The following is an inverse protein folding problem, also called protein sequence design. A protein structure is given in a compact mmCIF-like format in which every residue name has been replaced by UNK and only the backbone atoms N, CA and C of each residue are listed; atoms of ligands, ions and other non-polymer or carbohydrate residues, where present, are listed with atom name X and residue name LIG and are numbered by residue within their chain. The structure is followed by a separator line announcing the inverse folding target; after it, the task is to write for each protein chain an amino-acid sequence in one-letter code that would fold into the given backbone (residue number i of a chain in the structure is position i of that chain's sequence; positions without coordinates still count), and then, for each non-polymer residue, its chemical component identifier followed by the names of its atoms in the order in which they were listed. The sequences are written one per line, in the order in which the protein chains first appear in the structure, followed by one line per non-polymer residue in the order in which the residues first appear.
data_IF_094289019911
#
_entry.id   IF_094289019911
#
_cell.length_a   1.000
_cell.length_b   1.000
_cell.length_c   1.000
_cell.angle_alpha   90.00
_cell.angle_beta   90.00
_cell.angle_gamma   90.00
#
_symmetry.space_group_name_H-M   'P 1'
#
loop_
_entity.id
_entity.type
_entity.pdbx_description
1 polymer ?
#
# COMPACT_ATOMS: atom_id res chain seq x y z
N UNK A 1 6.31 -10.15 1.93
CA UNK A 1 5.62 -8.73 2.39
C UNK A 1 7.12 -8.93 3.53
N UNK A 2 7.58 -7.74 3.86
CA UNK A 2 8.61 -7.52 5.19
C UNK A 2 8.18 -6.85 5.63
N UNK A 3 8.04 -6.35 6.59
CA UNK A 3 8.36 -4.88 7.31
C UNK A 3 8.82 -4.75 8.58
N UNK A 4 9.56 -3.69 8.52
CA UNK A 4 10.92 -3.07 9.26
C UNK A 4 10.68 -1.92 9.95
N UNK A 5 10.95 -1.68 11.06
CA UNK A 5 11.31 -0.17 11.71
C UNK A 5 12.86 0.59 11.14
N UNK A 6 12.25 1.34 10.38
CA UNK A 6 13.09 2.17 9.96
C UNK A 6 13.96 3.39 10.65
N UNK A 7 15.53 3.20 10.65
CA UNK A 7 16.25 3.56 11.05
C UNK A 7 16.56 4.65 12.33
N UNK A 8 15.28 5.59 12.73
CA UNK A 8 15.04 5.82 13.62
C UNK A 8 13.38 5.16 13.92
N UNK A 9 13.18 6.17 15.44
CA UNK A 9 11.91 5.23 16.30
C UNK A 9 10.84 5.80 15.48
N UNK A 10 10.62 6.44 14.67
CA UNK A 10 9.42 7.26 14.10
C UNK A 10 9.44 6.68 12.75
N UNK A 11 9.96 5.91 12.46
CA UNK A 11 9.67 5.23 10.61
C UNK A 11 9.31 3.44 10.58
N UNK A 12 8.27 3.20 9.72
CA UNK A 12 8.35 1.70 9.66
C UNK A 12 8.52 1.49 7.38
N UNK A 13 9.27 0.93 7.20
CA UNK A 13 9.85 0.61 6.39
C UNK A 13 8.50 -1.03 6.03
N UNK A 14 8.51 -0.80 4.71
CA UNK A 14 7.67 -2.12 3.58
C UNK A 14 8.37 -2.56 2.81
N UNK A 15 8.80 -3.66 2.77
CA UNK A 15 9.02 -4.55 1.58
C UNK A 15 7.72 -5.36 0.96
N UNK A 16 7.94 -4.90 -0.43
CA UNK A 16 6.27 -6.28 -1.12
C UNK A 16 6.90 -6.65 -2.12
N UNK A 17 6.61 -7.89 -2.87
CA UNK A 17 6.92 -8.41 -4.34
C UNK A 17 5.67 -9.14 -4.74
N UNK A 18 5.56 -8.87 -6.03
CA UNK A 18 4.30 -9.52 -6.99
C UNK A 18 4.47 -9.61 -7.94
N UNK A 19 3.63 -10.59 -8.76
CA UNK A 19 4.01 -10.70 -9.73
C UNK A 19 3.82 -9.80 -11.02
N UNK A 20 3.18 -8.85 -10.45
CA UNK A 20 2.58 -7.75 -11.96
C UNK A 20 2.26 -6.34 -10.85
N UNK A 21 2.41 -5.08 -11.42
CA UNK A 21 2.18 -3.97 -10.80
C UNK A 21 0.74 -3.74 -9.83
N UNK A 22 -0.33 -4.08 -10.47
CA UNK A 22 -1.74 -4.41 -9.76
C UNK A 22 -1.46 -5.03 -8.77
N UNK A 23 -0.97 -6.08 -8.91
CA UNK A 23 -0.63 -7.06 -7.50
C UNK A 23 -0.22 -6.60 -6.48
N UNK A 24 1.05 -5.66 -6.80
CA UNK A 24 1.95 -5.16 -6.16
C UNK A 24 1.19 -3.57 -5.45
N UNK A 25 0.32 -3.26 -5.66
CA UNK A 25 -0.34 -1.98 -5.18
C UNK A 25 -0.85 -2.58 -4.49
N UNK A 26 -1.93 -3.84 -4.51
CA UNK A 26 -2.82 -4.59 -3.56
C UNK A 26 -1.87 -4.91 -2.14
N UNK A 27 -0.58 -5.14 -2.56
CA UNK A 27 -0.18 -6.11 -1.31
C UNK A 27 0.92 -5.09 -0.61
N UNK A 28 0.95 -3.40 -1.22
CA UNK A 28 1.37 -2.22 -0.40
C UNK A 28 0.34 -2.02 0.49
N UNK A 29 -0.78 -2.02 -0.62
CA UNK A 29 -1.81 -1.05 0.53
C UNK A 29 -2.49 -2.08 1.51
N UNK A 30 -2.80 -3.49 1.34
CA UNK A 30 -2.99 -4.05 2.86
C UNK A 30 -1.82 -4.25 3.76
N UNK A 31 -0.12 -4.23 3.27
CA UNK A 31 0.81 -4.29 3.94
C UNK A 31 0.94 -2.98 4.81
N UNK A 32 0.67 -2.03 4.24
CA UNK A 32 0.41 -0.54 5.36
C UNK A 32 -0.48 -0.57 6.12
N UNK A 33 -1.69 -1.20 5.62
CA UNK A 33 -3.21 -1.52 6.30
C UNK A 33 -2.39 -2.21 7.76
N UNK A 34 -1.75 -3.45 7.61
CA UNK A 34 -1.64 -4.38 8.54
C UNK A 34 -0.43 -3.79 9.68
N UNK A 35 0.70 -2.73 9.01
CA UNK A 35 1.38 -2.59 9.79
C UNK A 35 0.58 -1.54 10.93
N UNK A 36 -0.57 -0.94 10.96
CA UNK A 36 -1.29 -0.16 11.48
C UNK A 36 -2.19 -0.90 12.56
N UNK A 37 -2.41 -1.93 12.32
CA UNK A 37 -3.08 -2.67 13.52
C UNK A 37 -2.28 -3.23 15.07
N UNK A 38 -3.08 -3.51 15.24
CA UNK A 38 -3.09 -4.57 17.10
C UNK A 38 -3.31 -5.77 16.47
N UNK A 39 -3.36 -6.78 17.59
CA UNK A 39 -3.73 -8.00 17.05
C UNK A 39 -4.83 -8.26 17.64
N UNK A 40 -5.81 -7.27 18.41
CA UNK A 40 -6.92 -7.32 18.59
C UNK A 40 -7.79 -6.60 17.08
N UNK A 41 -7.46 -5.32 16.99
CA UNK A 41 -7.40 -4.76 15.14
C UNK A 41 -7.90 -5.77 14.58
N UNK A 42 -6.45 -6.74 14.04
CA UNK A 42 -6.69 -8.32 12.94
C UNK A 42 -7.96 -9.09 13.36
N UNK A 43 -8.41 -9.61 14.57
CA UNK A 43 -9.44 -10.31 14.77
C UNK A 43 -10.86 -9.34 14.60
N UNK A 44 -10.90 -8.08 14.96
CA UNK A 44 -11.86 -7.51 14.86
C UNK A 44 -12.40 -7.11 13.23
N UNK A 45 -11.31 -6.73 11.89
CA UNK A 45 -11.42 -6.54 10.61
C UNK A 45 -12.23 -7.83 10.09
N UNK A 46 -11.70 -8.95 10.57
CA UNK A 46 -11.68 -10.41 9.89
C UNK A 46 -13.70 -10.61 10.40
N UNK A 47 -14.33 -9.95 11.55
CA UNK A 47 -15.43 -10.26 11.96
C UNK A 47 -16.51 -9.28 11.28
N UNK A 48 -16.36 -8.01 10.60
CA UNK A 48 -16.78 -7.06 10.53
C UNK A 48 -17.89 -7.26 8.62
N UNK A 49 -18.77 -6.67 8.95
CA UNK A 49 -19.11 -7.17 7.69
C UNK A 49 -18.35 -6.10 6.68
N UNK A 50 -17.87 -6.65 5.29
CA UNK A 50 -17.78 -5.88 4.45
C UNK A 50 -19.30 -5.12 3.11
N UNK A 51 -18.01 -3.63 3.07
CA UNK A 51 -18.39 -2.84 2.06
C UNK A 51 -17.80 -3.05 1.12
N UNK A 52 -18.60 -2.30 -0.39
CA UNK A 52 -17.89 -2.22 -1.61
C UNK A 52 -17.92 -1.11 -1.91
N UNK A 53 -16.72 -0.24 -2.47
CA UNK A 53 -16.96 1.07 -3.31
C UNK A 53 -15.90 1.23 -4.65
N UNK A 54 -16.37 1.83 -5.56
CA UNK A 54 -15.52 1.81 -6.72
C UNK A 54 -15.13 3.83 -6.50
N UNK A 55 -13.22 3.37 -6.45
CA UNK A 55 -12.73 4.45 -6.56
C UNK A 55 -11.95 4.70 -7.90
N UNK A 56 -11.86 5.93 -8.37
CA UNK A 56 -11.16 6.67 -9.60
C UNK A 56 -10.45 8.03 -8.75
N UNK A 57 -9.09 7.12 -9.09
CA UNK A 57 -7.97 8.32 -8.72
C UNK A 57 -7.21 9.02 -10.29
N UNK A 58 -7.07 10.18 -10.38
CA UNK A 58 -5.86 10.74 -11.22
C UNK A 58 -4.77 10.41 -10.77
N UNK A 59 -4.02 9.44 -11.94
CA UNK A 59 -2.83 9.10 -11.68
C UNK A 59 -1.98 9.94 -13.07
N UNK A 60 -0.57 9.54 -12.69
CA UNK A 60 0.49 9.55 -13.59
C UNK A 60 0.97 8.59 -14.18
N UNK A 61 1.41 8.30 -14.95
CA UNK A 61 2.42 7.66 -15.82
C UNK A 61 3.54 6.82 -14.73
N UNK A 62 4.12 7.37 -14.48
CA UNK A 62 4.90 7.66 -12.98
C UNK A 62 4.69 6.41 -11.64
N UNK A 63 5.23 5.17 -11.46
CA UNK A 63 4.23 4.52 -10.39
C UNK A 63 4.65 4.89 -9.06
N UNK A 64 5.59 5.40 -8.75
CA UNK A 64 6.44 6.06 -7.65
C UNK A 64 5.72 7.23 -7.17
N UNK A 65 5.26 8.24 -7.95
CA UNK A 65 4.19 9.19 -8.08
C UNK A 65 2.85 8.90 -7.63
N UNK A 66 2.48 7.31 -8.44
CA UNK A 66 0.88 7.10 -8.48
C UNK A 66 0.97 6.24 -6.52
N UNK A 67 1.64 5.67 -6.56
CA UNK A 67 1.81 4.50 -5.47
C UNK A 67 1.13 5.39 -3.87
N UNK A 68 2.33 7.01 -4.11
CA UNK A 68 2.16 7.60 -2.73
C UNK A 68 0.57 8.01 -2.92
N UNK A 69 0.30 8.66 -3.89
CA UNK A 69 -1.24 8.88 -3.94
C UNK A 69 -2.07 7.90 -3.26
N UNK A 70 -2.10 6.54 -4.18
CA UNK A 70 -2.99 5.87 -3.57
C UNK A 70 -3.17 5.20 -1.92
N UNK A 71 -1.44 4.96 -1.67
CA UNK A 71 -1.87 5.00 -0.06
C UNK A 71 -2.49 6.17 0.51
N UNK A 72 -2.02 7.57 0.15
CA UNK A 72 -2.32 9.13 0.88
C UNK A 72 -3.95 8.39 0.99
N UNK A 73 -4.98 8.23 -0.51
CA UNK A 73 -6.34 7.86 -0.34
C UNK A 73 -6.62 7.49 0.54
N UNK A 74 -6.12 5.76 0.80
CA UNK A 74 -6.54 4.83 1.48
C UNK A 74 -6.24 5.44 3.58
N UNK A 75 -5.02 6.41 3.93
CA UNK A 75 -5.09 6.83 5.21
C UNK A 75 -6.41 8.08 4.95
N UNK A 76 -6.65 8.39 4.10
CA UNK A 76 -7.72 9.60 4.15
C UNK A 76 -9.22 9.00 3.86
N UNK A 77 -9.48 8.21 3.54
CA UNK A 77 -10.34 7.15 3.81
C UNK A 77 -11.10 6.53 5.59
N UNK A 78 -9.99 5.89 5.71
CA UNK A 78 -9.98 5.66 6.87
C UNK A 78 -9.95 6.47 8.28
N UNK A 79 -9.56 7.50 8.29
CA UNK A 79 -9.40 8.81 8.73
C UNK A 79 -10.77 9.48 8.87
N UNK A 80 -10.85 9.92 7.75
CA UNK A 80 -12.34 11.18 7.23
C UNK A 80 -13.94 10.51 6.92
N UNK A 81 -13.55 9.01 6.14
CA UNK A 81 -14.60 8.57 6.15
C UNK A 81 -14.84 7.23 6.69
N UNK A 82 -14.34 6.62 7.81
CA UNK A 82 -14.30 5.40 8.57
C UNK A 82 -14.70 4.25 7.61
N UNK A 83 -13.42 4.14 6.19
CA UNK A 83 -13.48 2.98 5.11
C UNK A 83 -11.74 2.02 5.90
N UNK A 84 -12.37 1.22 6.69
CA UNK A 84 -10.84 0.37 6.52
C UNK A 84 -10.80 -0.70 5.23
N UNK A 85 -10.18 0.05 4.82
CA UNK A 85 -9.83 -0.92 3.55
C UNK A 85 -9.19 -2.58 3.88
N UNK A 86 -9.75 -3.70 3.14
CA UNK A 86 -9.83 -5.26 3.77
C UNK A 86 -9.25 -5.66 2.57
N UNK A 87 -9.71 -5.51 1.14
CA UNK A 87 -9.07 -5.59 0.13
C UNK A 87 -9.39 -4.50 -0.86
N UNK A 88 -8.38 -4.72 -2.21
CA UNK A 88 -8.36 -3.94 -3.05
C UNK A 88 -7.84 -4.42 -4.72
N UNK A 89 -8.76 -3.96 -5.96
CA UNK A 89 -8.43 -4.81 -6.93
C UNK A 89 -8.14 -3.27 -7.95
N UNK A 90 -7.17 -3.29 -8.77
CA UNK A 90 -6.80 -1.98 -9.39
C UNK A 90 -6.94 -2.57 -10.92
N UNK A 91 -7.53 -1.88 -11.83
CA UNK A 91 -7.96 -1.70 -12.77
C UNK A 91 -6.75 -1.12 -14.26
N UNK A 92 -6.71 -1.41 -15.16
CA UNK A 92 -5.59 -0.72 -16.04
C UNK A 92 -5.96 1.00 -16.13
N UNK A 93 -5.23 1.51 -16.44
CA UNK A 93 -5.20 3.03 -16.18
C UNK A 93 -5.92 3.33 -17.61
N UNK A 94 -6.88 3.98 -17.39
CA UNK A 94 -7.45 4.65 -18.30
C UNK A 94 -6.84 6.00 -18.87
N UNK A 95 -7.51 6.58 -19.57
CA UNK A 95 -7.24 8.16 -20.15
C UNK A 95 -8.93 8.42 -20.80
N UNK A 96 -9.21 9.41 -19.69
CA UNK A 96 -10.56 10.05 -20.41
C UNK A 96 -10.74 10.69 -21.43
N UNK A 97 -12.24 11.87 -21.35
CA UNK A 97 -12.58 12.46 -23.07
C UNK A 97 -11.21 13.76 -22.46
N UNK A 98 -10.57 13.95 -21.34
CA UNK A 98 -10.38 15.58 -21.34
C UNK A 98 -8.47 15.28 -21.27
N UNK A 99 -8.25 13.63 -21.67
CA UNK A 99 -6.67 13.29 -21.84
C UNK A 99 -6.58 12.94 -20.01
N UNK A 100 -7.09 13.03 -19.73
CA UNK A 100 -6.33 12.71 -18.14
C UNK A 100 -6.00 11.58 -17.48
N UNK A 101 -5.35 10.50 -17.02
CA UNK A 101 -4.87 9.48 -16.82
C UNK A 101 -5.40 9.33 -15.36
N UNK A 102 -6.55 8.03 -14.99
CA UNK A 102 -6.76 7.68 -14.07
C UNK A 102 -6.76 6.26 -14.03
N UNK A 103 -6.92 6.05 -12.31
CA UNK A 103 -6.83 4.51 -12.36
C UNK A 103 -8.33 4.05 -11.05
N UNK A 104 -9.02 3.23 -11.94
CA UNK A 104 -10.22 2.59 -11.58
C UNK A 104 -9.89 1.38 -10.70
N UNK A 105 -10.39 1.60 -9.11
CA UNK A 105 -9.73 0.29 -7.83
C UNK A 105 -11.22 0.32 -7.31
N UNK A 106 -11.25 -1.33 -7.30
CA UNK A 106 -12.81 -1.78 -6.93
C UNK A 106 -11.85 -1.82 -4.91
N UNK A 107 -12.40 -1.69 -4.59
CA UNK A 107 -12.64 -1.74 -3.05
C UNK A 107 -12.97 -2.49 -2.20
N UNK A 108 -12.89 -3.13 -0.96
CA UNK A 108 -13.82 -3.83 -0.24
C UNK A 108 -13.12 -2.51 1.47
N UNK A 109 -14.32 -2.67 2.23
CA UNK A 109 -13.49 -1.78 3.12
C UNK A 109 -14.30 -2.31 4.34
N UNK A 110 -13.94 -2.27 5.78
CA UNK A 110 -14.89 -2.26 7.04
C UNK A 110 -15.07 -0.69 7.57
N UNK A 111 -16.20 -1.26 8.78
CA UNK A 111 -15.87 0.40 9.16
C UNK A 111 -14.41 0.37 10.46
N UNK A 112 -13.77 1.60 10.03
CA UNK A 112 -12.86 1.76 10.87
C UNK A 112 -12.53 2.43 12.37
N UNK A 113 -13.74 3.05 12.46
CA UNK A 113 -14.14 3.01 14.01
C UNK A 113 -14.20 1.39 14.63
N UNK A 114 -14.66 0.51 14.48
CA UNK A 114 -14.40 -0.56 15.00
C UNK A 114 -12.81 -1.25 14.83
N UNK A 115 -12.14 -0.75 14.29
CA UNK A 115 -11.10 -1.52 14.11
C UNK A 115 -9.94 -1.01 14.89
N UNK A 116 -9.49 -1.54 16.09
CA UNK A 116 -8.04 -0.98 17.17
C UNK A 116 -7.05 -0.79 15.71
N UNK A 117 -6.30 0.63 16.07
CA UNK A 117 -4.89 0.48 15.84
C UNK A 117 -3.80 0.50 16.97
N UNK A 118 -2.50 -0.07 16.54
CA UNK A 118 -1.64 0.03 17.82
C UNK A 118 -0.65 1.32 16.98
N UNK A 119 -0.40 1.44 16.18
CA UNK A 119 -0.05 3.16 15.34
C UNK A 119 -0.84 3.53 14.12
N UNK A 120 -0.28 4.32 14.04
CA UNK A 120 -0.76 5.81 13.36
C UNK A 120 0.09 6.37 12.49
N UNK A 121 0.25 5.83 11.30
CA UNK A 121 0.78 6.41 9.83
C UNK A 121 0.18 8.01 9.84
N UNK A 122 1.27 9.19 9.91
CA UNK A 122 0.44 9.86 9.82
C UNK A 122 1.30 10.32 8.23
N UNK A 123 2.23 10.12 7.50
CA UNK A 123 2.43 10.09 6.34
C UNK A 123 3.34 9.39 5.61
N UNK A 124 2.95 9.22 3.74
CA UNK A 124 3.57 8.07 3.09
C UNK A 124 5.16 8.94 2.63
N UNK A 125 5.65 8.68 3.17
CA UNK A 125 7.47 9.30 2.94
C UNK A 125 7.90 8.94 1.33
N UNK A 126 8.69 10.12 0.45
CA UNK A 126 9.58 9.34 -0.09
C UNK A 126 11.10 8.71 -0.73
N UNK A 127 11.03 8.61 0.84
CA UNK A 127 12.49 8.35 1.32
C UNK A 127 12.67 7.12 1.24
N UNK A 128 13.87 6.72 0.21
CA UNK A 128 14.28 5.28 0.07
C UNK A 128 12.92 4.50 -1.24
N UNK A 129 12.16 5.09 -1.56
CA UNK A 129 10.90 4.63 -2.72
C UNK A 129 11.28 3.91 -3.25
N UNK A 130 10.91 2.76 -3.67
CA UNK A 130 10.85 2.48 -5.10
C UNK A 130 9.91 1.17 -5.65
N UNK A 131 9.56 1.70 -6.87
CA UNK A 131 8.52 0.73 -7.20
C UNK A 131 9.51 0.09 -8.97
N UNK A 132 9.61 -0.67 -8.82
CA UNK A 132 10.34 -1.19 -9.85
C UNK A 132 9.76 -2.94 -10.18
N UNK A 133 10.40 -2.67 -11.56
CA UNK A 133 10.29 -4.28 -12.29
C UNK A 133 11.61 -5.25 -11.82
N UNK A 134 11.62 -6.05 -11.44
CA UNK A 134 13.10 -6.84 -11.56
C UNK A 134 13.05 -7.97 -13.10
N UNK A 135 14.07 -7.97 -13.42
CA UNK A 135 14.11 -9.24 -14.51
C UNK A 135 14.69 -10.08 -14.13
N UNK A 136 14.52 -11.34 -14.73
CA UNK A 136 15.26 -12.53 -14.18
C UNK A 136 16.36 -12.77 -14.17
N UNK A 137 16.61 -13.28 -12.59
CA UNK A 137 17.47 -13.19 -11.75
C UNK A 137 18.63 -11.90 -11.25
N UNK A 138 17.75 -11.03 -11.57
CA UNK A 138 18.13 -9.52 -11.07
C UNK A 138 17.54 -9.64 -9.64
N UNK A 139 18.53 -9.09 -8.83
CA UNK A 139 18.72 -8.93 -7.52
C UNK A 139 18.53 -7.87 -6.99
N UNK A 140 17.95 -7.36 -6.15
CA UNK A 140 17.80 -6.26 -5.25
C UNK A 140 17.93 -6.20 -3.77
N UNK A 141 18.72 -5.77 -3.21
CA UNK A 141 19.07 -6.24 -1.43
C UNK A 141 18.84 -5.07 -1.16
N UNK A 142 18.79 -5.10 0.03
CA UNK A 142 18.27 -3.70 1.36
C UNK A 142 19.93 -3.35 1.93
N UNK A 143 19.68 -2.23 2.45
CA UNK A 143 20.68 -1.63 3.48
C UNK A 143 20.17 -2.27 4.89
N UNK A 144 19.15 -2.60 5.07
CA UNK A 144 18.69 -3.48 6.30
C UNK A 144 18.62 -5.28 6.25
N UNK A 145 19.11 -5.27 7.17
CA UNK A 145 19.45 -6.84 7.41
C UNK A 145 18.26 -7.70 7.44
N UNK A 146 16.71 -6.98 8.32
CA UNK A 146 15.83 -7.94 8.32
C UNK A 146 15.34 -7.76 7.15
N UNK A 147 15.94 -7.31 5.73
CA UNK A 147 14.81 -7.08 4.70
C UNK A 147 15.39 -8.14 3.63
N UNK A 148 14.47 -9.34 3.39
CA UNK A 148 15.01 -9.72 2.58
C UNK A 148 15.40 -9.56 0.67
N UNK A 149 16.28 -9.93 0.31
CA UNK A 149 17.20 -9.40 -1.32
C UNK A 149 15.50 -9.90 -1.74
N UNK A 150 15.10 -9.39 -2.32
CA UNK A 150 14.33 -9.61 -3.83
C UNK A 150 14.61 -10.16 -5.05
N UNK A 151 14.34 -11.18 -5.84
CA UNK A 151 14.69 -11.46 -6.89
C UNK A 151 14.00 -11.70 -8.00
N UNK A 152 14.28 -11.25 -9.35
CA UNK A 152 13.19 -11.29 -10.14
C UNK A 152 13.06 -12.37 -11.35
N UNK A 153 12.36 -12.95 -11.61
CA UNK A 153 10.85 -11.54 -11.91
C UNK A 153 10.38 -11.70 -11.44
N UNK A 154 9.68 -10.00 -11.53
CA UNK A 154 8.82 -9.83 -10.68
C UNK A 154 8.62 -8.18 -10.38
N UNK A 155 7.48 -7.44 -9.64
CA UNK A 155 7.71 -6.39 -8.89
C UNK A 155 7.86 -5.91 -7.64
N UNK A 156 8.99 -5.07 -7.25
CA UNK A 156 8.62 -4.76 -6.00
C UNK A 156 9.04 -3.48 -5.15
N UNK A 157 8.26 -2.77 -4.09
CA UNK A 157 8.11 -1.66 -3.79
C UNK A 157 8.66 -2.06 -2.69
N UNK A 158 9.61 -0.78 -2.09
CA UNK A 158 10.17 -0.31 -0.72
C UNK A 158 9.46 0.96 -0.13
N UNK A 159 9.00 0.61 0.53
CA UNK A 159 8.18 1.96 1.30
C UNK A 159 8.54 2.54 2.60
N UNK A 160 8.86 3.80 3.04
CA UNK A 160 8.73 4.22 4.28
C UNK A 160 7.58 5.21 4.56
N UNK A 161 7.29 4.74 6.02
CA UNK A 161 5.69 5.40 6.60
C UNK A 161 6.22 6.22 8.08
N UNK A 162 6.14 7.81 7.61
CA UNK A 162 6.34 8.25 9.26
C UNK A 162 4.93 8.29 10.09
N UNK A 163 5.51 8.04 11.15
CA UNK A 163 4.22 7.49 12.41
C UNK A 163 4.24 8.27 13.84
#
# INVERSE_FOLDING_TARGET
MSIWPHGTTADIGLRAFAASPDDLVKQVVLGMQQSMLSEVGSKQQSSLPWHHSQWNLPVTLDWDRDIVKILEEVLFRAEVHDEWVVDISIFPRGVDSENESHIACQVAWVDASQVEREVEIKAVTRHDLQFIELAIDEELGSNYQEVPVAIGPGWVADLVFDI
#
